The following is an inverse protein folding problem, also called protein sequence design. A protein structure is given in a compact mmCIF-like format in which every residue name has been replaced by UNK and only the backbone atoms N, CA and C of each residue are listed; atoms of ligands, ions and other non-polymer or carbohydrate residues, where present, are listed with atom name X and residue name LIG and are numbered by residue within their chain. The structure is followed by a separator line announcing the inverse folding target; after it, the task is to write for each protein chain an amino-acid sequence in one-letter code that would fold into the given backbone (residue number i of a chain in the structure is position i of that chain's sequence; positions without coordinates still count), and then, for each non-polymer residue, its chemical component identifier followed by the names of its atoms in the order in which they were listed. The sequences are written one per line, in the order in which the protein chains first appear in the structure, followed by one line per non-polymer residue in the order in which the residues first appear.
data_IF_138841562662
#
_entry.id   IF_138841562662
#
_cell.length_a   1.000
_cell.length_b   1.000
_cell.length_c   1.000
_cell.angle_alpha   90.00
_cell.angle_beta   90.00
_cell.angle_gamma   90.00
#
_symmetry.space_group_name_H-M   'P 1'
#
loop_
_entity.id
_entity.type
_entity.pdbx_description
1 polymer ?
#
# COMPACT_ATOMS: atom_id res chain seq x y z
N UNK A 1 -21.53 -52.00 6.79
CA UNK A 1 -20.03 -51.17 7.16
C UNK A 1 -19.75 -50.38 5.89
N UNK A 2 -20.34 -49.24 6.01
CA UNK A 2 -20.71 -48.44 4.43
C UNK A 2 -19.73 -46.97 5.39
N UNK A 3 -18.46 -46.83 4.87
CA UNK A 3 -17.47 -45.84 5.28
C UNK A 3 -18.04 -44.61 3.75
N UNK A 4 -18.34 -43.48 4.95
CA UNK A 4 -19.07 -42.16 4.55
C UNK A 4 -17.24 -41.53 4.03
N UNK A 5 -16.50 -41.67 3.25
CA UNK A 5 -15.95 -40.40 2.47
C UNK A 5 -16.15 -39.30 2.63
N UNK A 6 -16.38 -38.66 3.54
CA UNK A 6 -16.68 -36.92 3.42
C UNK A 6 -15.91 -36.33 3.06
N UNK A 7 -15.65 -36.00 1.77
CA UNK A 7 -14.96 -35.28 0.83
C UNK A 7 -15.32 -33.64 1.16
N UNK A 8 -14.59 -33.30 1.99
CA UNK A 8 -14.47 -31.58 2.30
C UNK A 8 -13.83 -31.52 0.90
N UNK A 9 -15.38 -30.90 0.43
CA UNK A 9 -14.83 -29.88 -0.36
C UNK A 9 -15.01 -28.28 0.10
N UNK A 10 -13.61 -27.83 0.37
CA UNK A 10 -13.21 -26.18 0.62
C UNK A 10 -14.11 -25.64 -0.72
N UNK A 11 -15.32 -24.99 -0.16
CA UNK A 11 -15.93 -24.15 -1.04
C UNK A 11 -15.09 -22.69 -0.91
N UNK A 12 -13.89 -22.55 -1.90
CA UNK A 12 -12.77 -21.78 -2.29
C UNK A 12 -14.16 -20.64 -2.74
N UNK A 13 -14.04 -19.39 -1.86
CA UNK A 13 -14.91 -18.34 -1.75
C UNK A 13 -13.86 -17.34 -3.33
N UNK A 14 -14.56 -17.58 -4.50
CA UNK A 14 -13.66 -16.95 -5.55
C UNK A 14 -13.73 -15.34 -5.24
N UNK A 15 -12.87 -14.90 -4.76
CA UNK A 15 -12.32 -13.49 -4.85
C UNK A 15 -13.01 -12.86 -5.69
N UNK A 16 -13.32 -11.54 -5.90
CA UNK A 16 -13.11 -10.75 -6.97
C UNK A 16 -12.18 -9.77 -7.12
N UNK A 17 -11.18 -10.05 -7.48
CA UNK A 17 -10.32 -9.20 -7.26
C UNK A 17 -10.72 -7.85 -8.90
N UNK A 18 -10.29 -7.02 -8.56
CA UNK A 18 -10.61 -5.72 -9.22
C UNK A 18 -9.34 -4.62 -9.49
N UNK A 19 -9.19 -4.40 -10.80
CA UNK A 19 -8.15 -3.24 -10.54
C UNK A 19 -8.91 -1.95 -10.30
N UNK A 20 -7.86 -0.95 -9.93
CA UNK A 20 -8.05 0.29 -9.27
C UNK A 20 -6.78 1.12 -9.96
N UNK A 21 -7.01 2.56 -9.36
CA UNK A 21 -6.48 4.02 -9.88
C UNK A 21 -5.87 4.34 -8.49
N UNK A 22 -4.66 5.25 -8.67
CA UNK A 22 -4.34 5.88 -7.43
C UNK A 22 -3.46 6.77 -7.16
N UNK A 23 -2.52 6.71 -6.31
CA UNK A 23 -1.20 8.08 -6.16
C UNK A 23 -2.09 9.38 -6.69
N UNK A 24 -2.96 9.85 -6.51
CA UNK A 24 -3.29 11.05 -7.02
C UNK A 24 -4.06 11.66 -5.54
N UNK A 25 -3.61 12.84 -4.90
CA UNK A 25 -4.25 13.80 -3.66
C UNK A 25 -5.98 14.20 -3.95
N UNK A 26 -5.93 14.79 -5.51
CA UNK A 26 -7.06 15.31 -5.76
C UNK A 26 -8.19 14.34 -6.58
N UNK A 27 -9.57 14.54 -5.83
CA UNK A 27 -10.42 13.82 -6.70
C UNK A 27 -10.84 14.96 -7.96
N UNK A 28 -10.16 15.37 -9.21
CA UNK A 28 -10.14 16.35 -9.85
C UNK A 28 -10.99 15.29 -11.47
N UNK A 29 -11.93 15.78 -11.96
CA UNK A 29 -12.40 14.98 -13.03
C UNK A 29 -11.38 14.92 -14.35
N UNK A 30 -10.11 15.19 -14.33
CA UNK A 30 -9.17 14.51 -15.43
C UNK A 30 -8.92 13.36 -14.43
N UNK A 31 -8.43 12.87 -13.73
CA UNK A 31 -7.97 11.47 -13.30
C UNK A 31 -9.18 10.45 -13.04
N UNK A 32 -10.24 10.86 -12.54
CA UNK A 32 -11.70 10.36 -12.32
C UNK A 32 -12.14 10.05 -13.70
N UNK A 33 -12.00 10.60 -14.97
CA UNK A 33 -12.38 10.14 -16.20
C UNK A 33 -11.55 9.53 -16.94
N UNK A 34 -10.29 9.52 -16.71
CA UNK A 34 -9.07 9.12 -17.05
C UNK A 34 -9.78 6.94 -16.69
N UNK A 35 -9.80 7.03 -15.11
CA UNK A 35 -9.79 5.34 -14.63
C UNK A 35 -11.40 4.99 -14.89
N UNK A 36 -12.58 5.80 -15.00
CA UNK A 36 -13.70 5.67 -15.53
C UNK A 36 -13.31 4.91 -17.37
N UNK A 37 -12.66 5.73 -18.04
CA UNK A 37 -12.34 5.34 -19.66
C UNK A 37 -11.30 3.93 -19.83
N UNK A 38 -10.76 3.49 -18.56
CA UNK A 38 -9.98 2.21 -18.98
C UNK A 38 -10.67 1.39 -17.75
N UNK A 39 -12.08 1.36 -17.01
CA UNK A 39 -12.86 -0.09 -17.08
C UNK A 39 -12.51 0.16 -15.28
N UNK A 40 -12.22 1.24 -14.50
CA UNK A 40 -11.54 1.06 -12.92
C UNK A 40 -12.81 2.27 -12.34
N UNK A 41 -13.31 1.41 -11.43
CA UNK A 41 -14.01 1.76 -10.17
C UNK A 41 -13.63 2.19 -8.52
N UNK A 42 -12.58 1.30 -8.24
CA UNK A 42 -12.12 1.51 -7.07
C UNK A 42 -11.11 2.88 -7.29
N UNK A 43 -11.15 3.93 -6.51
CA UNK A 43 -9.97 5.07 -6.38
C UNK A 43 -9.87 4.91 -5.02
N UNK A 44 -8.22 5.26 -4.86
CA UNK A 44 -7.57 5.54 -4.04
C UNK A 44 -6.86 6.85 -3.69
N UNK A 45 -6.94 7.27 -2.50
CA UNK A 45 -6.73 8.76 -2.81
C UNK A 45 -5.06 8.47 -1.68
N UNK A 46 -3.99 9.48 -2.17
CA UNK A 46 -2.55 9.50 -1.58
C UNK A 46 -2.47 10.33 -0.58
N UNK A 47 -2.45 10.82 0.22
CA UNK A 47 -2.63 12.17 1.26
C UNK A 47 -2.95 13.05 0.80
N UNK A 48 -4.52 13.16 0.82
CA UNK A 48 -5.69 13.68 0.02
C UNK A 48 -5.53 15.19 0.74
N UNK A 49 -5.43 16.14 -0.52
CA UNK A 49 -5.44 17.33 -0.23
C UNK A 49 -6.31 18.04 0.02
N UNK A 50 -7.10 17.94 1.62
CA UNK A 50 -7.72 18.55 2.43
C UNK A 50 -7.45 19.68 3.49
N UNK A 51 -8.66 20.61 4.15
CA UNK A 51 -7.86 21.42 5.32
C UNK A 51 -7.19 20.45 6.54
N UNK A 52 -6.21 21.09 7.07
CA UNK A 52 -5.72 20.36 8.25
C UNK A 52 -5.90 20.66 9.26
N UNK A 53 -6.36 21.72 9.82
CA UNK A 53 -6.43 22.86 10.64
C UNK A 53 -6.58 21.98 12.49
N UNK A 54 -5.59 22.00 12.77
CA UNK A 54 -5.58 21.28 14.31
C UNK A 54 -4.74 20.04 14.09
N UNK A 55 -3.95 19.45 13.03
CA UNK A 55 -3.83 18.57 13.16
C UNK A 55 -4.28 16.88 12.40
N UNK A 56 -5.46 17.19 12.03
CA UNK A 56 -6.92 16.34 11.52
C UNK A 56 -7.25 16.47 11.02
N UNK A 57 -7.96 15.74 10.47
CA UNK A 57 -8.81 15.68 9.37
C UNK A 57 -10.10 15.81 9.97
N UNK A 58 -11.59 16.47 9.46
CA UNK A 58 -12.91 16.99 9.64
C UNK A 58 -13.61 15.68 8.51
N UNK A 59 -14.65 15.29 9.60
CA UNK A 59 -15.49 14.58 8.91
C UNK A 59 -16.39 14.95 7.80
N UNK A 60 -16.50 16.24 7.73
CA UNK A 60 -17.47 17.22 6.49
C UNK A 60 -16.47 17.06 5.18
N UNK A 61 -15.49 17.39 5.56
CA UNK A 61 -14.38 17.71 4.48
C UNK A 61 -14.12 16.21 3.90
N UNK A 62 -13.63 14.86 4.32
CA UNK A 62 -14.15 13.61 4.02
C UNK A 62 -15.40 12.94 3.19
N UNK A 63 -16.58 13.23 3.90
CA UNK A 63 -18.02 13.24 3.02
C UNK A 63 -17.69 14.16 2.02
N UNK A 64 -17.17 15.04 2.11
CA UNK A 64 -17.12 15.89 0.24
C UNK A 64 -15.98 15.16 -0.06
N UNK A 65 -14.89 15.07 -0.22
CA UNK A 65 -14.24 14.57 -0.63
C UNK A 65 -14.31 12.82 -1.57
N UNK A 66 -15.10 11.92 -0.26
CA UNK A 66 -15.51 11.09 -0.89
C UNK A 66 -16.90 10.97 -1.71
N UNK A 67 -17.96 11.78 -2.02
CA UNK A 67 -19.10 12.71 -2.92
C UNK A 67 -18.42 13.00 -3.52
N UNK A 68 -17.29 13.66 -4.12
CA UNK A 68 -16.39 14.28 -4.81
C UNK A 68 -15.89 12.88 -6.48
N UNK A 69 -15.54 12.06 -5.66
CA UNK A 69 -15.00 10.93 -6.20
C UNK A 69 -16.63 10.12 -6.66
N UNK A 70 -17.24 9.66 -6.01
CA UNK A 70 -18.52 9.06 -6.31
C UNK A 70 -19.71 9.96 -7.29
N UNK A 71 -19.46 11.18 -6.89
CA UNK A 71 -20.75 11.83 -7.43
C UNK A 71 -20.22 12.80 -8.80
N UNK A 72 -19.08 13.04 -8.69
CA UNK A 72 -18.86 13.68 -9.92
C UNK A 72 -19.18 13.51 -11.16
N UNK A 73 -19.14 11.88 -11.69
CA UNK A 73 -18.94 11.96 -12.62
C UNK A 73 -20.16 10.72 -12.99
N UNK A 74 -21.35 11.35 -12.74
CA UNK A 74 -22.93 11.14 -12.29
C UNK A 74 -22.65 9.26 -13.46
N UNK A 75 -23.91 8.61 -12.66
CA UNK A 75 -24.30 7.78 -13.33
C UNK A 75 -23.29 6.01 -13.23
N UNK A 76 -22.10 6.10 -12.34
CA UNK A 76 -20.66 5.61 -12.38
C UNK A 76 -21.02 4.93 -10.72
N UNK A 77 -20.76 3.66 -10.85
CA UNK A 77 -20.73 2.47 -9.81
C UNK A 77 -19.04 2.91 -9.02
N UNK A 78 -18.28 4.15 -9.35
CA UNK A 78 -16.99 4.74 -8.83
C UNK A 78 -17.30 4.72 -7.20
N UNK A 79 -16.13 4.37 -6.07
CA UNK A 79 -16.08 3.94 -5.12
C UNK A 79 -14.53 5.15 -4.57
N UNK A 80 -14.85 5.53 -3.45
CA UNK A 80 -13.58 5.76 -2.54
C UNK A 80 -13.20 4.57 -2.03
N UNK A 81 -12.25 3.57 -2.41
CA UNK A 81 -12.14 2.35 -1.48
C UNK A 81 -10.97 2.51 -0.41
N UNK A 82 -10.14 3.42 -0.59
CA UNK A 82 -9.23 3.90 0.00
C UNK A 82 -8.66 5.31 0.90
N UNK A 83 -8.26 5.37 1.46
CA UNK A 83 -7.32 6.72 1.86
C UNK A 83 -5.80 5.80 2.48
N UNK A 84 -4.73 6.67 1.53
CA UNK A 84 -3.38 6.44 1.83
C UNK A 84 -2.92 7.80 2.64
N UNK A 85 -1.92 7.60 3.69
CA UNK A 85 -1.82 8.36 4.29
C UNK A 85 -1.86 9.47 4.62
N UNK A 86 -1.47 10.04 5.54
CA UNK A 86 -2.11 11.63 6.18
C UNK A 86 -0.30 12.37 6.20
N UNK A 87 -0.94 13.68 6.34
CA UNK A 87 0.33 14.54 6.41
C UNK A 87 1.14 14.21 7.70
N UNK A 88 2.23 13.86 6.97
CA UNK A 88 3.46 13.58 8.14
C UNK A 88 3.26 14.47 9.61
N UNK A 89 2.90 15.86 9.87
CA UNK A 89 2.79 16.24 10.55
C UNK A 89 1.31 15.68 11.92
N UNK A 90 1.01 14.67 11.12
CA UNK A 90 -0.02 14.72 11.79
C UNK A 90 0.46 13.42 13.21
N UNK A 91 1.35 12.82 12.73
CA UNK A 91 1.89 11.62 13.66
C UNK A 91 3.74 11.46 13.80
N UNK A 92 4.32 12.17 13.38
CA UNK A 92 5.52 11.94 13.52
C UNK A 92 6.14 12.24 14.67
N UNK A 93 5.88 13.17 15.62
CA UNK A 93 5.89 12.82 17.32
C UNK A 93 5.29 11.54 17.93
N UNK A 94 4.30 10.83 17.43
CA UNK A 94 3.75 9.68 17.80
C UNK A 94 4.99 8.53 17.41
N UNK A 95 5.19 8.59 16.23
CA UNK A 95 6.63 7.74 15.47
C UNK A 95 7.59 7.48 16.07
N UNK A 96 8.02 8.84 16.63
CA UNK A 96 9.49 9.49 17.39
C UNK A 96 9.14 9.38 18.94
N UNK A 97 8.43 9.15 19.49
CA UNK A 97 8.04 9.53 20.48
C UNK A 97 8.21 10.74 20.89
N UNK A 98 7.90 12.04 20.26
CA UNK A 98 7.96 13.35 20.57
C UNK A 98 7.58 13.80 21.71
N UNK A 99 7.49 15.39 22.04
CA UNK A 99 6.27 16.05 22.79
C UNK A 99 5.38 16.13 22.76
N UNK A 100 5.03 16.22 21.50
CA UNK A 100 3.44 16.34 20.95
C UNK A 100 3.20 15.04 20.99
N UNK A 101 3.61 13.53 21.27
CA UNK A 101 2.70 12.24 21.12
C UNK A 101 1.39 12.35 21.24
N UNK A 102 1.21 12.86 22.35
CA UNK A 102 -0.65 12.24 22.98
C UNK A 102 -1.28 12.93 22.36
N UNK A 103 -1.00 14.72 21.98
CA UNK A 103 -1.92 15.20 21.29
C UNK A 103 -2.22 14.72 19.54
N UNK A 104 -1.10 14.28 19.32
CA UNK A 104 -1.24 13.64 18.16
C UNK A 104 -1.72 12.29 17.66
N UNK A 105 -2.11 11.58 19.19
CA UNK A 105 -2.71 10.29 19.29
C UNK A 105 -4.34 10.56 19.26
N UNK A 106 -5.01 11.78 20.35
CA UNK A 106 -5.94 12.05 20.18
C UNK A 106 -6.14 12.90 18.87
N UNK A 107 -5.42 13.21 17.76
CA UNK A 107 -5.77 14.19 16.55
C UNK A 107 -5.93 12.64 15.43
N UNK A 108 -5.45 11.64 15.61
CA UNK A 108 -5.60 10.47 14.94
C UNK A 108 -6.62 9.45 15.11
N UNK A 109 -6.76 9.35 16.31
CA UNK A 109 -8.83 8.76 16.55
C UNK A 109 -9.12 9.44 16.27
N UNK A 110 -9.03 10.48 16.25
CA UNK A 110 -10.45 11.37 15.61
C UNK A 110 -10.74 11.49 14.21
N UNK A 111 -9.49 11.56 13.73
CA UNK A 111 -8.92 11.35 12.16
C UNK A 111 -9.87 10.07 11.66
N UNK A 112 -9.35 8.52 12.28
CA UNK A 112 -9.45 7.72 11.51
C UNK A 112 -11.30 7.26 12.08
N UNK A 113 -11.72 7.98 13.27
CA UNK A 113 -12.97 7.94 13.47
C UNK A 113 -13.81 8.48 12.18
N UNK A 114 -13.25 9.35 12.08
CA UNK A 114 -13.93 10.37 10.68
C UNK A 114 -14.19 9.91 9.35
N UNK A 115 -12.69 9.15 9.32
CA UNK A 115 -12.40 8.41 7.38
C UNK A 115 -13.26 7.40 7.93
N UNK A 116 -13.69 6.49 8.97
CA UNK A 116 -14.82 5.40 9.08
C UNK A 116 -16.34 5.84 8.81
N UNK A 117 -16.57 6.85 9.56
CA UNK A 117 -17.75 7.28 9.27
C UNK A 117 -18.25 8.39 8.10
N UNK A 118 -17.34 8.96 7.24
CA UNK A 118 -17.59 8.79 5.88
C UNK A 118 -17.48 7.89 5.15
N UNK A 119 -17.65 6.54 5.86
CA UNK A 119 -17.75 5.26 4.83
C UNK A 119 -16.48 4.93 4.22
N UNK A 120 -15.30 5.82 4.36
CA UNK A 120 -14.31 4.86 3.63
C UNK A 120 -13.74 3.83 4.59
N UNK A 121 -13.95 2.42 3.86
CA UNK A 121 -13.73 1.45 4.85
C UNK A 121 -11.77 0.85 4.92
N UNK A 122 -10.81 1.90 4.20
CA UNK A 122 -9.62 1.40 4.26
C UNK A 122 -8.59 2.47 4.15
N UNK A 123 -8.15 2.47 5.61
CA UNK A 123 -6.69 3.75 5.70
C UNK A 123 -5.27 3.18 5.76
N UNK A 124 -4.74 3.67 4.63
CA UNK A 124 -3.07 2.87 4.59
C UNK A 124 -2.17 3.77 4.75
N UNK A 125 -1.38 3.42 5.51
CA UNK A 125 -0.35 4.30 6.30
C UNK A 125 1.00 3.59 6.40
N UNK A 126 1.95 4.37 6.93
CA UNK A 126 3.61 4.36 6.52
C UNK A 126 3.98 4.28 8.24
N UNK A 127 5.00 3.71 8.24
CA UNK A 127 5.82 4.01 9.47
C UNK A 127 7.21 4.69 9.11
N UNK A 128 7.33 5.64 8.93
CA UNK A 128 8.75 6.01 7.69
C UNK A 128 8.84 7.43 7.93
N UNK A 129 9.39 8.15 9.37
CA UNK A 129 9.63 9.48 9.55
C UNK A 129 10.55 9.93 8.67
N UNK A 130 11.92 9.35 7.97
CA UNK A 130 12.76 9.86 6.85
C UNK A 130 11.70 9.82 5.79
N UNK A 131 10.86 9.89 5.51
CA UNK A 131 9.91 9.39 4.42
C UNK A 131 10.64 8.50 3.33
N UNK A 132 10.61 8.41 2.04
CA UNK A 132 10.67 7.13 1.12
C UNK A 132 11.90 8.13 0.45
N UNK A 133 12.76 7.11 0.14
CA UNK A 133 14.36 7.37 -0.34
C UNK A 133 14.29 7.12 -1.91
N UNK A 134 15.30 8.09 -2.85
CA UNK A 134 15.74 7.46 -4.09
C UNK A 134 16.49 8.25 -4.68
N UNK A 135 17.34 7.50 -5.33
CA UNK A 135 18.67 8.39 -5.67
C UNK A 135 18.75 8.12 -7.27
N UNK A 136 19.73 8.15 -7.95
CA UNK A 136 20.13 8.56 -9.25
C UNK A 136 19.37 7.62 -10.35
N UNK A 137 18.20 8.07 -10.78
CA UNK A 137 17.37 7.17 -11.78
C UNK A 137 18.14 6.34 -12.64
N UNK A 138 16.81 5.34 -12.72
CA UNK A 138 17.33 4.23 -13.48
C UNK A 138 17.18 4.56 -15.41
N UNK A 139 17.94 4.32 -16.46
CA UNK A 139 17.38 4.18 -18.05
C UNK A 139 17.39 2.71 -18.08
N UNK A 140 15.72 2.60 -18.74
CA UNK A 140 15.52 1.54 -18.74
C UNK A 140 14.87 0.96 -19.85
N UNK A 141 13.93 -0.09 -20.39
CA UNK A 141 13.38 -0.19 -21.91
C UNK A 141 13.19 0.91 -22.37
N UNK A 142 13.85 0.75 -23.37
CA UNK A 142 13.11 1.89 -24.55
C UNK A 142 13.66 3.12 -24.16
N UNK A 143 14.46 3.82 -23.35
CA UNK A 143 14.94 4.74 -22.71
C UNK A 143 13.82 5.71 -21.50
N UNK A 144 13.13 5.04 -21.39
CA UNK A 144 12.35 5.20 -20.00
C UNK A 144 13.19 5.13 -18.83
N UNK A 145 12.55 6.25 -18.51
CA UNK A 145 13.25 6.45 -16.82
C UNK A 145 12.79 5.77 -15.45
N UNK A 146 13.25 5.33 -14.44
CA UNK A 146 12.38 4.75 -13.69
C UNK A 146 12.98 5.06 -12.02
N UNK A 147 12.43 5.51 -11.28
CA UNK A 147 13.17 5.31 -9.81
C UNK A 147 14.05 4.34 -9.56
N UNK A 148 15.06 5.04 -8.61
CA UNK A 148 16.13 3.58 -8.63
C UNK A 148 16.55 3.86 -6.97
N UNK A 149 16.99 3.41 -6.49
CA UNK A 149 17.60 3.44 -5.16
C UNK A 149 19.04 2.32 -5.34
N UNK A 150 20.00 3.12 -4.08
CA UNK A 150 21.11 2.86 -4.27
C UNK A 150 22.42 3.16 -2.94
N UNK A 151 22.29 2.37 -1.74
CA UNK A 151 22.23 2.51 -0.75
C UNK A 151 24.01 3.33 0.02
N UNK A 152 24.71 2.83 -1.38
CA UNK A 152 26.03 3.70 -1.18
C UNK A 152 26.01 4.96 -1.28
N UNK A 153 25.13 5.76 -2.31
CA UNK A 153 24.74 6.87 -2.33
C UNK A 153 23.98 7.24 -1.37
N UNK A 154 23.23 7.04 -0.94
CA UNK A 154 21.92 6.98 0.19
C UNK A 154 22.55 8.08 1.91
N UNK A 155 23.15 6.77 1.60
CA UNK A 155 24.36 6.91 3.25
C UNK A 155 25.01 8.01 3.53
N UNK A 156 25.51 8.62 2.71
CA UNK A 156 26.32 9.99 2.09
C UNK A 156 25.57 10.86 2.80
N UNK A 157 24.18 11.06 2.60
CA UNK A 157 23.12 11.88 2.94
C UNK A 157 23.60 12.37 4.53
N UNK A 158 23.06 13.06 5.39
CA UNK A 158 23.06 14.06 6.20
C UNK A 158 21.54 12.69 7.37
N UNK A 159 22.03 12.73 8.75
CA UNK A 159 20.77 12.18 9.22
C UNK A 159 18.97 13.36 9.02
N UNK A 160 18.20 12.52 8.89
CA UNK A 160 17.26 13.98 8.56
C UNK A 160 16.39 14.25 9.98
N UNK A 161 16.54 13.58 11.01
CA UNK A 161 16.41 14.41 12.62
C UNK A 161 17.97 14.49 13.34
N UNK A 162 17.33 15.48 14.41
CA UNK A 162 18.36 15.76 15.32
C UNK A 162 19.47 14.69 15.79
N UNK A 163 19.04 13.72 15.71
CA UNK A 163 19.68 12.41 16.52
C UNK A 163 19.50 10.59 15.53
N UNK A 164 19.99 9.83 16.05
CA UNK A 164 19.65 8.80 15.49
C UNK A 164 18.73 8.21 16.34
N UNK A 165 18.12 6.80 15.83
CA UNK A 165 16.87 5.78 16.91
C UNK A 165 17.70 4.53 16.66
N UNK A 166 17.67 4.30 17.45
CA UNK A 166 17.49 2.36 17.62
C UNK A 166 15.91 1.51 17.03
N UNK A 167 16.14 0.33 16.48
CA UNK A 167 15.17 -0.27 16.50
C UNK A 167 14.52 -0.72 17.68
N UNK A 168 14.84 -0.57 18.70
CA UNK A 168 13.98 -1.16 19.60
C UNK A 168 12.92 0.54 20.39
N UNK A 169 13.24 1.17 19.87
CA UNK A 169 12.44 2.62 20.55
C UNK A 169 11.25 2.85 19.21
N UNK A 170 11.94 2.58 17.69
CA UNK A 170 11.09 2.40 16.63
C UNK A 170 10.00 1.55 16.72
N UNK A 171 10.05 0.11 17.49
CA UNK A 171 8.93 -1.01 17.56
C UNK A 171 8.22 -0.81 19.22
N UNK A 172 8.64 0.23 19.90
CA UNK A 172 8.04 0.35 21.12
C UNK A 172 7.54 1.27 20.50
N UNK A 173 7.82 2.85 20.30
CA UNK A 173 6.80 3.20 19.58
C UNK A 173 5.28 2.84 18.57
N UNK A 174 5.93 2.08 17.76
CA UNK A 174 5.11 1.63 16.96
C UNK A 174 4.22 0.59 17.99
N UNK A 175 4.39 -0.10 18.75
CA UNK A 175 3.76 -1.38 19.85
C UNK A 175 2.35 -0.44 20.55
N UNK A 176 3.03 0.73 20.87
CA UNK A 176 2.39 1.80 21.78
C UNK A 176 1.42 2.45 20.92
N UNK A 177 1.23 2.93 19.78
CA UNK A 177 0.63 3.06 18.75
C UNK A 177 -0.47 2.03 18.39
N UNK A 178 -0.05 1.08 17.91
CA UNK A 178 -0.74 0.14 17.45
C UNK A 178 -1.65 -0.22 18.53
N UNK A 179 -1.35 -0.65 20.00
CA UNK A 179 -2.72 -0.83 20.83
C UNK A 179 -3.42 0.28 21.45
N UNK A 180 -3.24 1.40 20.65
CA UNK A 180 -4.27 2.39 20.78
C UNK A 180 -4.74 1.98 19.61
N UNK A 181 -4.36 2.58 18.44
CA UNK A 181 -5.80 2.76 17.10
C UNK A 181 -6.06 1.33 16.45
N UNK A 182 -6.16 0.40 16.80
CA UNK A 182 -6.16 -1.09 16.93
C UNK A 182 -7.93 -1.64 16.99
N UNK A 183 -8.30 -0.93 18.67
CA UNK A 183 -9.29 -1.23 18.93
C UNK A 183 -10.17 -0.27 18.53
N UNK A 184 -9.59 1.29 18.29
CA UNK A 184 -11.00 2.03 17.73
C UNK A 184 -11.32 2.26 16.04
N UNK A 185 -10.09 1.26 15.31
CA UNK A 185 -10.37 0.94 14.44
C UNK A 185 -11.29 -0.25 14.30
N UNK A 186 -11.12 -1.04 15.18
CA UNK A 186 -12.36 -2.18 14.76
C UNK A 186 -13.36 -1.58 15.54
N UNK A 187 -13.47 -1.11 16.66
CA UNK A 187 -15.05 -0.11 16.68
C UNK A 187 -15.91 0.57 15.47
N UNK A 188 -14.74 1.39 14.48
CA UNK A 188 -15.82 1.95 13.98
C UNK A 188 -16.05 1.12 12.67
N UNK A 189 -14.84 0.03 12.10
CA UNK A 189 -15.22 -0.83 11.17
C UNK A 189 -14.47 -0.68 10.37
N UNK A 190 -13.68 0.12 10.72
CA UNK A 190 -12.36 0.65 9.28
C UNK A 190 -10.92 -0.68 9.49
N UNK A 191 -10.78 -0.53 8.54
CA UNK A 191 -9.11 -1.91 8.42
C UNK A 191 -7.82 -0.65 8.44
N UNK A 192 -6.71 -0.25 9.00
CA UNK A 192 -5.75 0.01 8.97
C UNK A 192 -5.01 -1.24 8.16
N UNK A 193 -4.07 -0.52 7.07
CA UNK A 193 -3.15 -1.32 6.31
C UNK A 193 -1.61 0.06 6.70
N UNK A 194 -0.62 -0.73 7.18
CA UNK A 194 0.66 -0.25 6.95
C UNK A 194 1.38 -0.60 5.63
N UNK A 195 2.30 0.16 5.12
CA UNK A 195 2.86 0.19 3.84
C UNK A 195 4.51 -0.37 4.26
N UNK A 196 4.84 -0.73 3.42
CA UNK A 196 6.41 -1.24 4.19
C UNK A 196 7.21 -0.25 3.77
N UNK A 197 8.41 0.30 4.28
CA UNK A 197 9.22 0.85 4.69
C UNK A 197 10.08 0.94 3.36
N UNK A 198 10.10 1.76 2.30
CA UNK A 198 10.46 2.02 1.17
C UNK A 198 12.00 3.12 0.59
N UNK A 199 12.64 2.31 0.57
CA UNK A 199 13.65 1.38 0.38
C UNK A 199 13.10 0.31 1.76
N UNK A 200 13.37 -1.03 1.82
CA UNK A 200 13.50 -1.91 3.07
C UNK A 200 15.07 -2.20 3.41
N UNK A 201 15.77 -0.97 3.50
CA UNK A 201 17.07 -0.89 4.12
C UNK A 201 17.06 -1.10 5.94
N UNK A 202 18.29 -1.75 6.52
CA UNK A 202 18.65 -1.44 7.66
C UNK A 202 17.69 -0.07 8.16
N UNK A 203 18.49 1.21 7.88
CA UNK A 203 17.97 2.54 8.16
C UNK A 203 18.38 3.55 7.18
N UNK A 204 18.01 4.56 7.23
CA UNK A 204 18.12 5.78 6.74
C UNK A 204 17.81 6.90 7.60
N UNK A 205 19.08 8.03 7.35
CA UNK A 205 19.34 9.17 7.69
C UNK A 205 18.96 8.91 9.24
N UNK A 206 19.71 7.66 10.16
CA UNK A 206 19.59 7.93 11.21
C UNK A 206 18.07 7.38 11.81
N UNK A 207 17.69 6.71 10.70
CA UNK A 207 15.91 6.15 11.57
C UNK A 207 15.72 4.72 11.31
N UNK A 208 15.92 3.35 11.38
CA UNK A 208 15.52 2.42 11.14
C UNK A 208 14.31 2.62 10.81
N UNK A 209 14.21 1.24 9.69
CA UNK A 209 13.36 0.62 8.46
C UNK A 209 12.84 -0.32 9.05
N UNK A 210 11.52 -0.72 10.16
CA UNK A 210 11.22 -1.82 10.97
C UNK A 210 10.94 -2.71 9.68
N UNK A 211 9.33 -2.19 8.86
CA UNK A 211 9.45 -2.67 7.99
C UNK A 211 9.86 -3.28 6.45
N UNK A 212 11.01 -4.09 6.85
CA UNK A 212 12.23 -4.50 5.90
C UNK A 212 12.42 -6.31 5.53
N UNK A 213 11.51 -7.04 6.24
CA UNK A 213 11.56 -8.59 6.38
C UNK A 213 10.33 -8.79 6.61
N UNK A 214 9.78 -9.97 5.87
CA UNK A 214 8.73 -10.73 5.93
C UNK A 214 8.57 -10.80 7.58
N UNK A 215 9.41 -11.63 8.91
CA UNK A 215 9.14 -11.56 9.93
C UNK A 215 9.04 -10.54 10.80
N UNK A 216 9.16 -8.83 10.25
CA UNK A 216 8.60 -7.46 10.36
C UNK A 216 6.90 -7.80 10.60
N UNK A 217 6.30 -7.95 9.57
CA UNK A 217 4.87 -7.94 9.19
C UNK A 217 4.12 -9.10 10.56
N UNK A 218 4.82 -10.20 10.41
CA UNK A 218 4.49 -11.30 11.68
C UNK A 218 4.61 -10.48 12.64
N UNK A 219 5.64 -10.13 13.35
CA UNK A 219 6.01 -9.07 14.43
C UNK A 219 4.22 -8.10 14.28
N UNK A 220 4.24 -7.31 13.77
CA UNK A 220 3.23 -6.54 13.39
C UNK A 220 1.88 -7.03 14.04
N UNK A 221 1.77 -8.06 13.19
CA UNK A 221 0.39 -8.88 13.12
C UNK A 221 0.26 -9.67 14.53
N UNK A 222 1.30 -9.74 15.06
CA UNK A 222 1.29 -10.15 16.71
C UNK A 222 0.85 -9.44 17.87
N UNK A 223 0.83 -7.86 17.68
CA UNK A 223 1.00 -7.12 18.50
C UNK A 223 -0.19 -7.08 18.83
N UNK A 224 -1.16 -6.83 18.05
CA UNK A 224 -3.13 -6.84 18.72
C UNK A 224 -3.48 -7.26 17.06
N UNK A 225 -4.17 -8.85 17.37
CA UNK A 225 -4.79 -9.68 16.59
C UNK A 225 -6.30 -9.26 16.28
N UNK A 226 -6.11 -8.57 15.34
CA UNK A 226 -7.52 -8.07 15.00
C UNK A 226 -7.30 -7.95 13.22
N UNK A 227 -9.03 -8.15 12.78
CA UNK A 227 -8.72 -7.65 11.26
C UNK A 227 -8.61 -6.43 11.17
N UNK A 228 -8.53 -5.35 11.96
CA UNK A 228 -8.56 -4.16 11.54
C UNK A 228 -6.61 -3.95 11.29
N UNK A 229 -5.67 -4.93 12.08
CA UNK A 229 -4.70 -4.38 11.82
C UNK A 229 -3.72 -5.41 10.95
N UNK A 230 -3.88 -4.47 9.72
CA UNK A 230 -3.21 -5.26 8.21
C UNK A 230 -2.15 -4.41 7.37
N UNK A 231 -1.82 -5.05 6.48
CA UNK A 231 -0.81 -4.65 5.47
C UNK A 231 -1.60 -4.08 4.21
N UNK A 232 -1.13 -2.67 4.01
CA UNK A 232 -0.98 -2.19 2.55
C UNK A 232 0.02 -2.93 1.66
N UNK A 233 -0.84 -3.62 0.94
CA UNK A 233 0.51 -4.48 0.42
C UNK A 233 1.56 -3.98 -0.89
N UNK A 234 2.45 -3.66 -0.66
CA UNK A 234 3.42 -2.90 -1.95
C UNK A 234 4.30 -4.22 -2.15
N UNK A 235 3.78 -4.87 -3.42
CA UNK A 235 4.87 -5.75 -3.87
C UNK A 235 5.88 -5.44 -4.03
N UNK A 236 5.83 -4.49 -4.71
CA UNK A 236 6.86 -3.69 -5.34
C UNK A 236 8.21 -3.56 -4.45
N UNK A 237 7.68 -2.81 -3.36
CA UNK A 237 8.65 -2.67 -1.83
C UNK A 237 8.70 -3.91 -1.49
N UNK A 238 8.28 -5.00 -1.34
CA UNK A 238 8.02 -6.28 -0.49
C UNK A 238 8.82 -7.09 -1.85
N UNK A 239 8.93 -6.77 -3.11
CA UNK A 239 10.01 -7.43 -3.94
C UNK A 239 11.22 -7.12 -3.72
N UNK A 240 11.94 -5.48 -3.06
CA UNK A 240 12.98 -5.32 -3.00
C UNK A 240 13.92 -6.18 -1.58
N UNK A 241 13.18 -6.90 -0.88
CA UNK A 241 13.36 -7.33 0.35
C UNK A 241 14.27 -8.69 -0.42
N UNK A 242 15.12 -9.43 0.56
CA UNK A 242 15.69 -10.32 0.14
C UNK A 242 15.25 -11.68 0.60
N UNK A 243 13.94 -11.39 1.47
CA UNK A 243 13.26 -12.93 1.51
C UNK A 243 12.18 -13.02 0.08
N UNK A 244 12.15 -12.19 -0.89
CA UNK A 244 11.49 -12.26 -1.79
C UNK A 244 11.89 -13.18 -2.93
N UNK A 245 13.24 -13.45 -2.58
CA UNK A 245 14.28 -14.27 -3.98
C UNK A 245 13.47 -15.67 -3.86
N UNK A 246 13.85 -16.26 -4.77
CA UNK A 246 12.97 -17.48 -5.32
C UNK A 246 11.67 -17.12 -5.46
N UNK A 247 10.82 -18.25 -4.90
CA UNK A 247 9.34 -18.37 -4.36
C UNK A 247 8.93 -17.61 -3.15
N UNK A 248 9.86 -16.49 -2.34
CA UNK A 248 9.70 -16.61 -1.28
C UNK A 248 8.24 -15.55 -1.26
N UNK A 249 8.56 -14.36 -2.29
CA UNK A 249 7.56 -13.26 -2.57
C UNK A 249 5.80 -13.98 -2.48
N UNK A 250 5.70 -15.05 -3.28
CA UNK A 250 4.68 -16.30 -3.71
C UNK A 250 4.06 -16.10 -2.05
N UNK A 251 4.86 -16.84 -1.62
CA UNK A 251 4.41 -18.05 -0.03
C UNK A 251 4.41 -16.73 0.61
N UNK A 252 4.82 -15.45 0.98
CA UNK A 252 4.36 -14.09 1.84
C UNK A 252 2.93 -13.68 0.99
N UNK A 253 2.75 -13.79 -0.31
CA UNK A 253 1.30 -13.28 -0.61
C UNK A 253 0.07 -14.46 -0.52
N UNK A 254 0.19 -15.75 -0.44
CA UNK A 254 -0.29 -16.43 0.11
C UNK A 254 -0.45 -17.25 1.58
N UNK A 255 0.45 -16.44 2.38
CA UNK A 255 0.25 -16.41 4.22
C UNK A 255 -0.38 -15.77 4.12
N UNK A 256 -0.36 -14.55 3.77
CA UNK A 256 -1.31 -12.84 3.95
C UNK A 256 -2.62 -12.85 3.72
N UNK A 257 -2.79 -13.28 2.47
CA UNK A 257 -4.18 -13.50 1.68
C UNK A 257 -4.61 -14.58 2.53
N UNK A 258 -3.92 -15.52 2.64
CA UNK A 258 -5.22 -16.74 3.57
C UNK A 258 -5.48 -16.24 5.11
N UNK A 259 -4.60 -15.25 5.61
CA UNK A 259 -5.23 -14.57 6.94
C UNK A 259 -5.98 -13.33 6.94
N UNK A 260 -6.20 -12.98 6.01
CA UNK A 260 -7.57 -11.69 5.38
C UNK A 260 -6.35 -10.63 5.90
N UNK A 261 -5.26 -10.39 5.84
CA UNK A 261 -4.39 -9.52 5.72
C UNK A 261 -3.86 -8.33 4.84
N UNK A 262 -4.53 -8.64 3.65
CA UNK A 262 -4.02 -7.89 2.40
C UNK A 262 -5.48 -7.17 2.08
N UNK A 263 -4.90 -5.43 2.58
CA UNK A 263 -6.29 -4.58 2.15
C UNK A 263 -6.51 -4.16 0.63
N UNK A 264 -5.26 -3.88 -0.41
CA UNK A 264 -5.23 -3.89 -1.70
C UNK A 264 -3.71 -3.70 -1.75
N UNK A 265 -3.30 -4.20 -2.96
CA UNK A 265 -1.86 -4.49 -3.41
C UNK A 265 -1.77 -3.01 -4.45
N UNK A 266 0.09 -2.40 -3.70
CA UNK A 266 0.33 -1.74 -5.46
C UNK A 266 1.30 -3.11 -5.84
N UNK A 267 0.56 -3.37 -7.18
CA UNK A 267 1.03 -4.08 -8.28
C UNK A 267 2.26 -3.61 -9.45
N UNK A 268 3.22 -3.20 -8.83
CA UNK A 268 4.45 -3.42 -9.47
C UNK A 268 5.72 -3.79 -9.31
N UNK A 269 6.74 -3.54 -10.09
CA UNK A 269 7.86 -5.02 -10.46
C UNK A 269 9.43 -3.72 -9.76
N UNK A 270 10.27 -4.53 -9.81
CA UNK A 270 11.10 -4.14 -9.27
C UNK A 270 12.77 -5.28 -10.20
N UNK A 271 13.56 -4.09 -10.11
CA UNK A 271 14.69 -5.12 -11.24
C UNK A 271 15.65 -6.16 -10.41
N UNK A 272 15.36 -6.38 -8.95
CA UNK A 272 15.88 -7.39 -8.19
C UNK A 272 15.99 -7.28 -6.53
N UNK A 273 15.73 -8.13 -6.10
CA UNK A 273 15.11 -8.74 -4.54
C UNK A 273 16.86 -8.47 -4.01
N UNK A 274 17.12 -7.22 -4.09
CA UNK A 274 18.23 -6.20 -3.51
C UNK A 274 17.94 -5.18 -2.63
N UNK A 275 17.61 -4.84 -1.45
CA UNK A 275 17.07 -3.46 -0.82
C UNK A 275 17.87 -2.31 -1.05
N UNK A 276 19.60 -2.69 -1.17
CA UNK A 276 20.43 -2.02 -1.08
C UNK A 276 20.96 -1.13 -2.61
N UNK A 277 20.17 -1.84 -3.74
CA UNK A 277 20.45 -1.32 -4.56
C UNK A 277 19.46 -2.25 -5.97
N UNK A 278 18.86 -0.96 -6.33
CA UNK A 278 17.42 -1.79 -7.18
C UNK A 278 17.12 -0.67 -7.99
N UNK A 279 16.28 -1.10 -9.46
CA UNK A 279 15.39 0.08 -9.76
C UNK A 279 13.76 -0.88 -9.99
N UNK A 280 13.20 0.48 -10.18
CA UNK A 280 11.98 -0.02 -10.47
C UNK A 280 11.53 -0.33 -12.00
N UNK A 281 10.88 -1.24 -12.02
CA UNK A 281 10.43 -1.89 -13.75
C UNK A 281 8.97 -1.59 -14.16
N UNK A 282 8.87 -1.75 -15.37
CA UNK A 282 7.45 -1.45 -16.22
C UNK A 282 6.87 -2.96 -15.52
N UNK A 283 5.66 -3.13 -15.24
CA UNK A 283 5.19 -4.17 -14.37
C UNK A 283 4.76 -5.51 -15.06
N UNK A 284 5.53 -5.30 -16.66
CA UNK A 284 5.77 -7.16 -17.37
C UNK A 284 7.56 -7.28 -17.33
N UNK A 285 7.80 -6.53 -16.70
CA UNK A 285 9.58 -6.91 -16.42
C UNK A 285 9.99 -7.21 -14.92
N UNK A 286 11.14 -7.19 -14.76
CA UNK A 286 11.86 -7.11 -13.38
C UNK A 286 11.94 -8.49 -12.53
N UNK A 287 12.56 -9.35 -11.76
CA UNK A 287 12.10 -10.04 -11.11
C UNK A 287 11.60 -11.17 -10.55
N UNK A 288 9.74 -9.87 -10.40
CA UNK A 288 8.61 -10.94 -10.26
C UNK A 288 8.14 -11.52 -10.88
N UNK A 289 7.75 -12.95 -11.65
CA UNK A 289 6.51 -13.77 -12.26
C UNK A 289 5.34 -12.87 -11.68
N UNK A 290 4.60 -12.00 -12.71
CA UNK A 290 3.48 -11.29 -12.09
C UNK A 290 2.27 -11.89 -12.60
N UNK A 291 2.55 -12.84 -13.86
CA UNK A 291 1.48 -13.58 -13.75
C UNK A 291 1.31 -14.64 -12.26
N UNK A 292 2.11 -15.49 -12.04
CA UNK A 292 2.34 -16.38 -10.82
C UNK A 292 1.94 -15.55 -9.68
N UNK A 293 2.36 -14.54 -9.38
CA UNK A 293 1.90 -13.43 -8.42
C UNK A 293 0.31 -13.43 -8.62
N UNK A 294 -0.81 -12.62 -9.75
CA UNK A 294 -1.60 -12.85 -9.44
C UNK A 294 -2.40 -14.06 -9.95
N UNK A 295 -2.00 -15.06 -9.93
CA UNK A 295 -2.55 -16.34 -10.07
C UNK A 295 -2.39 -16.45 -8.14
N UNK A 296 -1.48 -16.17 -7.62
CA UNK A 296 -1.22 -16.69 -5.90
C UNK A 296 -2.44 -16.13 -5.59
N UNK A 297 -2.59 -14.67 -5.39
CA UNK A 297 -3.75 -13.74 -5.22
C UNK A 297 -4.82 -14.31 -5.24
N UNK A 298 -5.30 -15.21 -6.29
CA UNK A 298 -6.50 -15.55 -6.64
C UNK A 298 -6.59 -16.94 -5.91
N UNK A 299 -5.93 -17.96 -6.15
CA UNK A 299 -5.77 -19.14 -5.46
C UNK A 299 -5.91 -19.39 -3.72
N UNK A 300 -5.58 -17.56 -3.32
CA UNK A 300 -5.48 -17.91 -1.65
C UNK A 300 -6.44 -16.93 -1.38
N UNK A 301 -7.86 -16.76 -2.51
CA UNK A 301 -9.01 -16.22 -2.30
C UNK A 301 -8.85 -14.43 -2.07
N UNK A 302 -7.99 -13.72 -2.65
CA UNK A 302 -8.15 -12.64 -2.59
C UNK A 302 -8.84 -11.78 -3.25
N UNK A 303 -9.99 -10.23 -2.43
CA UNK A 303 -11.19 -10.04 -3.45
C UNK A 303 -11.20 -8.70 -3.27
N UNK A 304 -9.85 -8.35 -3.00
CA UNK A 304 -10.00 -6.94 -3.48
C UNK A 304 -9.28 -6.14 -4.34
N UNK A 305 -8.84 -4.86 -4.50
CA UNK A 305 -8.27 -4.29 -5.46
C UNK A 305 -6.67 -3.95 -5.59
N UNK A 306 -6.07 -4.02 -6.96
CA UNK A 306 -4.74 -3.69 -6.79
C UNK A 306 -4.72 -2.71 -7.79
N UNK A 307 -3.55 -1.43 -7.54
CA UNK A 307 -3.65 -0.61 -8.49
C UNK A 307 -1.65 -0.57 -8.77
N UNK A 308 -1.84 0.09 -9.95
CA UNK A 308 -0.25 0.61 -10.25
C UNK A 308 0.63 0.79 -9.60
N UNK A 309 0.57 1.89 -8.39
CA UNK A 309 1.20 2.66 -7.68
C UNK A 309 2.66 3.55 -8.61
N UNK A 310 3.45 3.01 -8.72
CA UNK A 310 4.59 3.47 -9.45
C UNK A 310 4.65 3.06 -11.03
N UNK A 311 4.84 3.86 -11.91
CA UNK A 311 5.40 3.91 -13.62
C UNK A 311 6.20 4.65 -14.18
N UNK A 312 7.22 3.61 -14.41
CA UNK A 312 8.56 4.47 -15.42
C UNK A 312 7.99 5.57 -16.28
N UNK A 313 8.49 6.54 -16.28
CA UNK A 313 8.07 7.74 -17.15
C UNK A 313 8.53 7.24 -18.19
N UNK A 314 7.95 7.39 -19.29
CA UNK A 314 7.90 7.15 -20.93
C UNK A 314 7.81 8.35 -22.01
N UNK A 315 8.23 8.18 -23.18
CA UNK A 315 8.06 9.22 -24.13
C UNK A 315 6.66 9.66 -23.86
N UNK A 316 7.10 11.69 -23.38
CA UNK A 316 6.13 12.64 -23.66
C UNK A 316 4.94 11.88 -23.15
N UNK A 317 4.95 11.07 -21.53
CA UNK A 317 4.25 11.24 -20.35
C UNK A 317 4.02 12.10 -19.72
N UNK A 318 2.53 12.43 -19.19
CA UNK A 318 2.50 13.43 -18.02
C UNK A 318 3.69 13.00 -16.65
N UNK A 319 3.55 14.36 -16.09
CA UNK A 319 3.98 13.60 -14.29
C UNK A 319 3.27 12.89 -13.67
N UNK A 320 2.21 12.49 -14.26
CA UNK A 320 1.11 11.72 -13.05
C UNK A 320 1.69 10.26 -13.34
N UNK A 321 1.98 10.09 -15.12
CA UNK A 321 2.36 8.87 -16.10
C UNK A 321 1.08 8.29 -16.75
N UNK A 322 0.36 8.77 -17.20
CA UNK A 322 -0.73 8.58 -18.04
C UNK A 322 -0.41 7.45 -18.68
N UNK A 323 0.28 7.61 -19.31
CA UNK A 323 0.91 6.65 -20.16
C UNK A 323 1.19 5.20 -19.58
N UNK A 324 2.26 5.29 -19.01
CA UNK A 324 2.41 4.15 -18.15
C UNK A 324 1.61 3.47 -17.22
N UNK A 325 0.45 4.59 -16.71
CA UNK A 325 -0.56 3.70 -16.09
C UNK A 325 -1.59 2.86 -16.79
N UNK A 326 -1.89 3.08 -17.74
CA UNK A 326 -2.96 3.14 -19.06
C UNK A 326 -1.84 1.49 -19.18
N UNK A 327 -0.55 1.56 -19.42
CA UNK A 327 -0.31 0.22 -20.16
C UNK A 327 -0.23 -0.85 -18.61
N UNK A 328 -0.10 -0.24 -17.23
CA UNK A 328 0.22 -1.32 -16.33
C UNK A 328 -1.53 -1.73 -15.75
N UNK A 329 -2.08 -0.62 -15.36
CA UNK A 329 -3.85 -0.86 -15.88
C UNK A 329 -4.64 -2.06 -16.61
N UNK A 330 -4.15 -1.90 -17.72
CA UNK A 330 -4.56 -2.92 -18.67
C UNK A 330 -3.70 -4.41 -18.76
N UNK A 331 -2.22 -3.87 -18.63
CA UNK A 331 -1.76 -5.55 -18.00
C UNK A 331 -2.70 -6.43 -16.04
N UNK A 332 -2.98 -5.38 -15.77
CA UNK A 332 -3.43 -5.73 -14.40
C UNK A 332 -4.94 -6.78 -14.58
N UNK A 333 -5.75 -5.93 -15.64
CA UNK A 333 -6.92 -6.23 -16.01
C UNK A 333 -7.24 -7.39 -17.11
N UNK A 334 -5.89 -7.22 -17.87
CA UNK A 334 -5.95 -8.95 -18.61
C UNK A 334 -5.24 -10.24 -17.91
N UNK A 335 -4.46 -10.30 -16.49
CA UNK A 335 -4.18 -11.28 -15.69
C UNK A 335 -5.56 -11.30 -14.93
N UNK A 336 -6.12 -10.60 -14.30
CA UNK A 336 -7.22 -10.46 -13.88
C UNK A 336 -8.70 -11.52 -14.43
N UNK A 337 -8.52 -11.15 -15.99
CA UNK A 337 -9.53 -11.49 -16.69
C UNK A 337 -8.91 -13.52 -16.88
N UNK A 338 -8.04 -13.24 -17.14
CA UNK A 338 -7.16 -14.56 -18.08
C UNK A 338 -7.03 -15.84 -17.06
N UNK A 339 -6.77 -15.54 -16.02
CA UNK A 339 -7.04 -16.08 -14.26
C UNK A 339 -8.20 -16.44 -14.18
N UNK A 340 -9.52 -15.70 -14.22
CA UNK A 340 -10.70 -16.04 -13.77
C UNK A 340 -11.26 -17.22 -15.11
N UNK A 341 -10.88 -17.02 -16.15
CA UNK A 341 -11.09 -17.81 -17.36
C UNK A 341 -10.64 -19.27 -17.27
N UNK A 342 -9.11 -19.49 -16.87
CA UNK A 342 -9.04 -20.45 -16.67
C UNK A 342 -9.63 -21.18 -15.18
N UNK A 343 -10.11 -20.67 -14.40
CA UNK A 343 -10.79 -21.27 -13.59
C UNK A 343 -12.21 -21.41 -13.74
N UNK A 344 -13.00 -20.67 -14.92
CA UNK A 344 -14.41 -21.13 -15.11
C UNK A 344 -14.76 -22.61 -15.64
#
# INVERSE_FOLDING_TARGET
MILLLCIIYSVYKVGKMRAGFGQFSEAIPEYLRFALQYGVTDILLNTPKLPAVGGKWELYDLVKLREAVELRVGGTNMKLSALENVPTNFYDHIMLNGPRRDEQIDNMIYTVRNIARAGIPIFGYNWMPSHVWRTTPAIIRGGAIATAFNYSEAKKLPLTHEREYSDEEMWNNLEYWIKIITPIAEEEGIRLGIHPCDPPVKELGGIPQLFRSYDSYRRLLSIVDSPSNAIEFCQGTISEMKDSANDGIYDFIDEMCRRDKILYVHFRNVSKPDPEDFHEEFINTGHVDMYKAMKTYFEAGYDSFFIDDHVPQTFQDTHWGHRGRAFANGYIQAMIEAITKEKS
#
